data_IF_718149708309
#
_entry.id   IF_718149708309
#
_cell.length_a   1.000
_cell.length_b   1.000
_cell.length_c   1.000
_cell.angle_alpha   90.00
_cell.angle_beta   90.00
_cell.angle_gamma   90.00
#
_symmetry.space_group_name_H-M   'P 1'
#
loop_
_entity.id
_entity.type
_entity.pdbx_description
1 polymer ?
#
# COMPACT_ATOMS: atom_id res chain seq x y z
N UNK A 1 -26.43 -4.35 -10.09
CA UNK A 1 -26.47 -2.92 -9.12
C UNK A 1 -26.79 -3.48 -8.06
N UNK A 2 -26.38 -3.48 -7.06
CA UNK A 2 -27.04 -4.02 -5.33
C UNK A 2 -27.40 -2.77 -4.85
N UNK A 3 -28.73 -1.99 -4.60
CA UNK A 3 -29.15 -0.90 -4.32
C UNK A 3 -28.22 -0.71 -3.00
N UNK A 4 -27.43 -0.21 -2.49
CA UNK A 4 -26.52 0.42 -1.26
C UNK A 4 -27.79 1.35 -0.88
N UNK A 5 -28.07 0.73 0.53
CA UNK A 5 -29.08 1.74 1.85
C UNK A 5 -28.26 2.52 2.07
N UNK A 6 -28.21 3.71 1.88
CA UNK A 6 -27.50 4.65 2.26
C UNK A 6 -27.60 5.29 3.88
N UNK A 7 -28.46 4.48 4.50
CA UNK A 7 -28.88 4.79 5.85
C UNK A 7 -28.10 3.80 6.50
N UNK A 8 -27.32 2.87 6.00
CA UNK A 8 -26.57 2.19 6.99
C UNK A 8 -24.99 1.92 6.33
N UNK A 9 -24.76 3.07 5.55
CA UNK A 9 -23.45 2.78 5.02
C UNK A 9 -22.31 3.56 6.00
N UNK A 10 -21.50 2.43 6.24
CA UNK A 10 -19.87 1.99 6.20
C UNK A 10 -19.61 1.69 5.07
N UNK A 11 -19.42 2.92 4.29
CA UNK A 11 -18.85 3.54 2.97
C UNK A 11 -17.77 4.12 3.21
N UNK A 12 -16.71 3.02 3.86
CA UNK A 12 -15.10 3.48 3.55
C UNK A 12 -14.73 4.27 2.14
N UNK A 13 -14.71 5.45 2.17
CA UNK A 13 -14.16 6.01 1.40
C UNK A 13 -12.24 5.97 1.23
N UNK A 14 -11.79 6.45 0.09
CA UNK A 14 -10.36 5.95 0.63
C UNK A 14 -9.43 7.13 1.11
N UNK A 15 -9.81 7.91 2.01
CA UNK A 15 -9.22 8.57 3.34
C UNK A 15 -9.49 8.42 4.72
N UNK A 16 -10.69 7.89 4.60
CA UNK A 16 -11.03 7.05 6.01
C UNK A 16 -10.10 5.54 5.69
N UNK A 17 -10.12 5.04 4.63
CA UNK A 17 -8.90 3.51 4.78
C UNK A 17 -7.77 4.29 5.18
N UNK A 18 -7.00 5.17 4.27
CA UNK A 18 -5.76 5.90 4.27
C UNK A 18 -5.47 6.29 5.91
N UNK A 19 -6.49 6.77 6.88
CA UNK A 19 -6.06 6.90 7.77
C UNK A 19 -5.78 5.88 9.31
N UNK A 20 -7.10 4.76 8.57
CA UNK A 20 -6.91 3.17 9.33
C UNK A 20 -5.19 2.71 9.01
N UNK A 21 -4.75 2.63 8.04
CA UNK A 21 -3.77 1.85 7.57
C UNK A 21 -2.76 2.81 8.81
N UNK A 22 -3.06 3.90 7.98
CA UNK A 22 -1.83 5.25 8.87
C UNK A 22 -2.04 4.92 10.54
N UNK A 23 -2.94 4.76 10.95
CA UNK A 23 -3.51 4.38 12.51
C UNK A 23 -2.93 3.52 12.94
N UNK A 24 -2.87 2.20 12.30
CA UNK A 24 -2.75 0.68 12.68
C UNK A 24 -1.07 0.74 12.40
N UNK A 25 -0.07 1.07 11.06
CA UNK A 25 1.15 1.35 11.10
C UNK A 25 1.70 2.45 12.55
N UNK A 26 1.06 3.39 12.85
CA UNK A 26 1.80 3.78 13.80
C UNK A 26 1.45 3.09 15.58
N UNK A 27 0.31 2.88 15.28
CA UNK A 27 0.40 1.41 16.25
C UNK A 27 1.13 0.28 16.64
N UNK A 28 1.39 -0.38 15.45
CA UNK A 28 2.74 -1.21 15.14
C UNK A 28 4.09 -0.77 15.50
N UNK A 29 4.05 0.59 15.07
CA UNK A 29 5.57 1.15 15.04
C UNK A 29 5.64 1.53 16.59
N UNK A 30 4.77 1.37 17.47
CA UNK A 30 4.81 1.98 18.63
C UNK A 30 5.49 0.44 19.76
N UNK A 31 4.92 -0.66 18.97
CA UNK A 31 5.23 -1.60 19.99
C UNK A 31 6.29 -2.44 19.15
N UNK A 32 7.07 -1.78 18.27
CA UNK A 32 8.50 -2.53 17.62
C UNK A 32 9.40 -2.34 18.85
N UNK A 33 10.46 -3.28 18.60
CA UNK A 33 11.29 -3.13 19.78
C UNK A 33 12.36 -1.93 19.44
N UNK A 34 13.47 -1.49 20.52
CA UNK A 34 13.65 0.06 20.40
C UNK A 34 14.42 0.29 19.01
N UNK A 35 15.03 -0.49 18.70
CA UNK A 35 16.61 -0.92 17.45
C UNK A 35 15.85 -0.37 16.28
N UNK A 36 14.43 -0.80 15.90
CA UNK A 36 13.62 -1.16 14.65
C UNK A 36 12.79 0.22 14.73
N UNK A 37 12.10 1.05 15.54
CA UNK A 37 11.89 2.69 16.27
C UNK A 37 12.33 3.11 15.88
N UNK A 38 13.87 3.48 16.16
CA UNK A 38 14.48 4.40 16.05
C UNK A 38 15.00 4.64 14.82
N UNK A 39 15.25 3.84 13.63
CA UNK A 39 15.12 4.04 12.63
C UNK A 39 13.97 4.41 11.85
N UNK A 40 13.07 4.08 11.69
CA UNK A 40 11.64 4.05 11.38
C UNK A 40 11.09 5.77 12.10
N UNK A 41 11.30 6.91 10.92
CA UNK A 41 10.72 8.27 11.40
C UNK A 41 8.81 7.78 11.16
N UNK A 42 8.68 7.88 12.77
CA UNK A 42 6.86 7.58 12.68
C UNK A 42 6.03 9.08 12.16
N UNK A 43 6.45 10.06 11.66
CA UNK A 43 5.92 11.36 10.69
C UNK A 43 6.10 10.83 9.56
N UNK A 44 6.97 10.13 9.40
CA UNK A 44 7.20 9.98 7.83
C UNK A 44 6.14 8.58 7.51
N UNK A 45 6.32 7.52 8.23
CA UNK A 45 5.65 6.29 8.30
C UNK A 45 3.84 6.86 8.02
N UNK A 46 3.45 7.46 8.78
CA UNK A 46 2.22 7.85 9.04
C UNK A 46 1.84 8.79 7.95
N UNK A 47 2.84 9.63 6.67
CA UNK A 47 2.94 9.96 5.34
C UNK A 47 2.87 9.03 4.71
N UNK A 48 3.51 8.46 4.55
CA UNK A 48 3.37 7.02 3.66
C UNK A 48 2.33 6.57 3.35
N UNK A 49 1.47 5.97 4.65
CA UNK A 49 0.48 5.64 4.56
C UNK A 49 -0.40 6.31 4.26
N UNK A 50 -0.80 7.56 4.69
CA UNK A 50 -1.81 8.64 4.02
C UNK A 50 -1.73 8.66 2.50
N UNK A 51 -0.29 8.94 1.57
CA UNK A 51 -0.36 8.58 0.60
C UNK A 51 -0.46 7.48 -0.55
N UNK A 52 -0.09 6.20 0.12
CA UNK A 52 -0.35 5.43 -0.39
C UNK A 52 -0.86 4.88 -1.56
N UNK A 53 -2.32 5.44 -1.47
CA UNK A 53 -3.52 4.75 -2.54
C UNK A 53 -3.53 5.83 -3.17
N UNK A 54 -3.29 6.96 -3.49
CA UNK A 54 -3.49 8.53 -4.08
C UNK A 54 -3.29 8.18 -5.12
N UNK A 55 -2.55 7.52 -6.38
CA UNK A 55 -2.48 7.40 -7.09
C UNK A 55 -3.60 5.89 -8.10
N UNK A 56 -4.28 5.10 -7.09
CA UNK A 56 -5.21 4.79 -7.28
C UNK A 56 -6.50 5.42 -8.16
N UNK A 57 -7.08 4.98 -9.43
CA UNK A 57 -8.32 5.54 -10.07
C UNK A 57 -9.81 5.36 -9.12
N UNK A 58 -10.78 5.94 -9.32
CA UNK A 58 -11.63 5.64 -8.79
C UNK A 58 -12.32 4.30 -9.56
N UNK A 59 -13.31 3.48 -8.56
CA UNK A 59 -13.37 1.98 -8.70
C UNK A 59 -12.40 1.09 -8.34
N UNK A 60 -11.38 1.30 -7.73
CA UNK A 60 -10.50 0.29 -7.70
C UNK A 60 -9.78 -0.39 -8.59
N UNK A 61 -9.64 -1.94 -8.46
CA UNK A 61 -9.20 -2.37 -9.14
C UNK A 61 -9.76 -2.83 -10.43
N UNK A 62 -11.39 -2.28 -10.62
CA UNK A 62 -11.78 -2.25 -11.91
C UNK A 62 -11.72 -1.23 -12.72
N UNK A 63 -11.55 0.03 -12.01
CA UNK A 63 -11.08 0.89 -12.92
C UNK A 63 -9.20 0.76 -13.04
N UNK A 64 -8.60 0.44 -12.14
CA UNK A 64 -6.86 -0.02 -13.19
C UNK A 64 -6.91 -0.77 -13.87
N UNK A 65 -7.91 -1.73 -14.34
CA UNK A 65 -8.37 -2.62 -15.22
C UNK A 65 -8.78 -1.59 -16.77
N UNK A 66 -9.90 -0.98 -16.33
CA UNK A 66 -10.12 0.17 -17.91
C UNK A 66 -9.09 1.23 -17.91
N UNK A 67 -8.31 1.78 -17.11
CA UNK A 67 -7.83 2.54 -17.48
C UNK A 67 -6.83 1.77 -18.00
N UNK A 68 -6.17 0.61 -18.25
CA UNK A 68 -4.48 -0.22 -18.50
C UNK A 68 -4.75 -0.61 -19.71
N UNK A 69 -6.39 -1.22 -20.04
CA UNK A 69 -6.99 -1.08 -21.35
C UNK A 69 -6.92 -0.45 -22.37
N UNK A 70 -6.94 0.83 -21.69
CA UNK A 70 -7.58 2.20 -22.46
C UNK A 70 -6.03 2.38 -22.80
N UNK A 71 -4.95 2.62 -21.72
CA UNK A 71 -3.74 3.01 -21.89
C UNK A 71 -2.59 2.42 -23.15
N UNK A 72 -3.05 0.90 -22.93
CA UNK A 72 -1.96 -0.14 -24.09
C UNK A 72 -2.42 0.73 -25.55
N UNK A 73 -4.18 0.91 -25.55
CA UNK A 73 -4.08 1.00 -27.12
C UNK A 73 -3.64 2.56 -27.25
N UNK A 74 -3.34 2.86 -26.78
CA UNK A 74 -2.20 4.41 -27.08
C UNK A 74 -0.84 4.24 -26.60
N UNK A 75 -0.31 3.02 -26.20
CA UNK A 75 1.07 3.07 -26.35
C UNK A 75 1.62 2.88 -25.07
N UNK A 76 0.81 3.10 -24.00
CA UNK A 76 1.36 3.53 -22.84
C UNK A 76 1.06 2.17 -21.50
N UNK A 77 1.71 2.18 -20.08
CA UNK A 77 1.07 1.39 -19.55
C UNK A 77 0.54 2.49 -18.22
N UNK A 78 -0.87 1.97 -17.84
CA UNK A 78 -1.07 2.62 -16.46
C UNK A 78 -0.82 1.20 -14.75
N UNK A 79 -0.37 2.34 -14.64
CA UNK A 79 0.22 1.32 -12.98
C UNK A 79 -0.08 2.27 -11.83
N UNK A 80 -0.76 1.36 -10.70
CA UNK A 80 -1.44 2.50 -9.61
C UNK A 80 -0.43 3.34 -8.75
N UNK A 81 0.43 2.20 -8.24
CA UNK A 81 1.44 3.03 -7.61
C UNK A 81 2.53 3.74 -7.85
N UNK A 82 2.87 3.36 -9.46
CA UNK A 82 3.43 4.09 -9.65
C UNK A 82 2.60 5.61 -10.36
N UNK A 83 1.52 5.64 -10.63
CA UNK A 83 0.97 6.97 -10.33
C UNK A 83 0.31 7.64 -9.26
N UNK A 84 0.52 6.65 -8.00
CA UNK A 84 0.53 7.71 -6.96
C UNK A 84 2.24 8.41 -6.71
N UNK A 85 3.56 8.13 -7.67
CA UNK A 85 4.60 8.58 -7.32
C UNK A 85 4.31 10.27 -7.94
N UNK A 86 3.77 9.60 -9.44
CA UNK A 86 3.24 10.90 -10.54
C UNK A 86 2.48 12.64 -9.23
N UNK A 87 1.03 11.59 -8.87
CA UNK A 87 0.83 12.04 -8.41
C UNK A 87 1.21 13.37 -7.16
N UNK A 88 2.34 12.69 -6.21
CA UNK A 88 2.89 13.14 -5.00
C UNK A 88 4.14 14.24 -5.68
N UNK A 89 4.29 13.78 -6.87
CA UNK A 89 5.29 14.87 -7.42
C UNK A 89 4.90 15.69 -8.06
N UNK A 90 3.78 16.10 -8.59
CA UNK A 90 2.65 16.75 -9.40
C UNK A 90 2.01 17.84 -8.14
N UNK A 91 1.74 17.40 -7.46
CA UNK A 91 0.34 17.68 -6.77
C UNK A 91 1.13 18.38 -5.24
N UNK A 92 2.17 17.65 -4.84
CA UNK A 92 2.58 18.01 -3.42
C UNK A 92 4.10 17.99 -3.64
N UNK A 93 4.32 19.24 -3.07
CA UNK A 93 5.87 20.33 -3.18
C UNK A 93 6.67 19.82 -2.29
N UNK A 94 6.26 19.48 -1.09
CA UNK A 94 6.76 19.48 0.25
C UNK A 94 6.74 18.26 0.77
N UNK A 95 7.05 17.15 0.22
CA UNK A 95 7.48 15.87 0.21
C UNK A 95 8.71 15.32 -0.23
N UNK A 96 9.41 14.82 0.91
CA UNK A 96 10.48 14.77 0.93
C UNK A 96 11.02 13.45 0.19
N UNK A 97 12.38 13.45 0.25
CA UNK A 97 12.44 12.42 -0.73
C UNK A 97 12.59 10.74 -0.41
N UNK A 98 12.97 10.65 1.12
CA UNK A 98 12.77 9.27 2.01
C UNK A 98 10.88 9.13 2.11
N UNK A 99 10.58 9.65 2.08
CA UNK A 99 8.84 9.74 1.79
C UNK A 99 8.90 9.24 0.69
N UNK A 100 8.89 9.68 -0.34
CA UNK A 100 8.90 9.45 -1.80
C UNK A 100 9.64 8.06 -1.82
N UNK A 101 10.70 8.13 -1.64
CA UNK A 101 11.20 6.35 -1.42
C UNK A 101 10.17 5.49 -1.21
N UNK A 102 9.82 5.64 0.07
CA UNK A 102 8.71 4.72 0.94
C UNK A 102 7.45 4.73 0.65
N UNK A 103 7.31 5.05 -0.52
CA UNK A 103 5.60 5.27 -1.49
C UNK A 103 6.34 3.89 -2.82
N UNK A 104 7.17 3.25 -2.79
CA UNK A 104 7.97 2.82 -3.72
C UNK A 104 7.85 1.14 -3.15
N UNK A 105 6.26 0.50 -3.98
CA UNK A 105 6.14 -0.65 -3.01
C UNK A 105 6.86 -1.61 -4.03
N UNK A 106 6.91 -1.61 -5.31
CA UNK A 106 7.59 -2.96 -6.30
C UNK A 106 8.35 -1.87 -7.02
N UNK A 107 9.74 -2.04 -7.24
CA UNK A 107 10.99 -1.27 -7.19
C UNK A 107 11.48 -2.29 -8.50
N UNK A 108 10.55 -2.44 -9.13
CA UNK A 108 10.90 -2.87 -10.76
C UNK A 108 10.68 -2.24 -11.62
N UNK A 109 11.10 -2.24 -12.44
CA UNK A 109 11.32 -1.77 -14.11
C UNK A 109 10.01 -2.07 -15.00
N UNK A 110 9.08 -1.10 -14.91
CA UNK A 110 7.58 -1.43 -16.04
C UNK A 110 7.94 -1.43 -17.38
N UNK A 111 8.08 -3.22 -17.79
CA UNK A 111 8.62 -3.00 -18.94
C UNK A 111 7.26 -2.94 -20.14
N UNK A 112 7.39 -2.86 -21.76
CA UNK A 112 6.62 -2.96 -22.14
C UNK A 112 5.86 -4.13 -22.90
N UNK A 113 6.89 -4.69 -22.14
CA UNK A 113 6.28 -7.00 -22.73
C UNK A 113 5.57 -6.96 -21.04
N UNK A 114 4.61 -6.04 -21.01
CA UNK A 114 3.84 -6.21 -19.60
C UNK A 114 2.98 -7.37 -19.62
N UNK A 115 2.90 -8.40 -18.63
CA UNK A 115 1.87 -9.27 -18.87
C UNK A 115 1.19 -8.61 -17.29
N UNK A 116 -0.39 -9.24 -17.79
CA UNK A 116 -1.41 -8.17 -17.35
C UNK A 116 -1.07 -9.04 -15.33
N UNK A 117 -1.03 -8.19 -14.81
CA UNK A 117 -1.02 -7.84 -13.18
C UNK A 117 0.83 -7.91 -12.74
N UNK A 118 1.75 -7.13 -14.00
CA UNK A 118 2.93 -7.12 -13.25
C UNK A 118 2.88 -5.26 -12.96
N UNK A 119 3.26 -5.54 -11.85
CA UNK A 119 3.51 -3.93 -11.07
C UNK A 119 4.83 -3.22 -11.15
N UNK A 120 5.10 -2.27 -10.88
CA UNK A 120 6.53 -1.54 -11.54
C UNK A 120 6.44 0.07 -11.17
N UNK A 121 7.61 0.50 -11.87
CA UNK A 121 8.01 1.77 -11.58
C UNK A 121 7.85 2.46 -13.48
N UNK A 122 7.31 3.48 -13.77
CA UNK A 122 8.05 4.08 -15.15
C UNK A 122 9.23 4.07 -14.96
N UNK A 123 9.60 3.96 -16.32
CA UNK A 123 11.27 4.05 -17.03
C UNK A 123 11.86 5.48 -16.20
N UNK A 124 11.16 6.28 -15.84
CA UNK A 124 11.72 7.81 -15.93
C UNK A 124 12.09 7.78 -14.48
N UNK A 125 10.93 7.12 -13.44
CA UNK A 125 10.51 6.83 -11.93
C UNK A 125 12.09 6.01 -11.94
N UNK A 126 12.19 4.79 -12.53
CA UNK A 126 13.01 3.92 -12.10
C UNK A 126 14.94 4.53 -12.25
N UNK A 127 14.88 5.01 -13.38
CA UNK A 127 16.09 5.90 -12.94
C UNK A 127 16.61 6.85 -12.80
N UNK A 128 15.40 7.22 -12.13
CA UNK A 128 15.17 8.57 -10.74
C UNK A 128 15.75 7.58 -9.46
N UNK A 129 14.59 6.85 -9.22
CA UNK A 129 14.85 6.48 -7.55
C UNK A 129 15.72 5.49 -7.30
N UNK A 130 15.65 4.34 -8.31
CA UNK A 130 16.03 3.10 -7.98
C UNK A 130 17.40 2.86 -7.42
N UNK A 131 18.65 4.00 -7.74
CA UNK A 131 19.78 3.73 -6.78
C UNK A 131 19.99 4.50 -5.40
N UNK A 132 19.04 5.97 -5.66
CA UNK A 132 18.58 6.39 -4.63
C UNK A 132 17.63 5.25 -3.09
N UNK A 133 17.04 4.51 -3.32
CA UNK A 133 16.18 3.58 -2.89
C UNK A 133 17.22 2.54 -2.06
N UNK A 134 18.37 2.07 -3.27
CA UNK A 134 19.08 0.95 -2.85
C UNK A 134 19.69 1.48 -1.77
N UNK A 135 20.13 2.83 -1.48
CA UNK A 135 20.82 3.43 -0.65
C UNK A 135 20.29 3.73 0.88
N UNK A 136 18.84 3.90 0.36
CA UNK A 136 18.29 4.13 1.93
C UNK A 136 17.84 3.19 2.50
N UNK A 137 17.60 2.17 1.71
CA UNK A 137 17.45 0.89 2.40
C UNK A 137 18.63 0.04 2.99
N UNK A 138 19.75 0.86 2.28
CA UNK A 138 20.98 -0.07 2.64
C UNK A 138 21.77 0.70 4.33
N UNK A 139 20.87 2.22 4.24
CA UNK A 139 21.09 3.03 5.54
C UNK A 139 20.17 2.20 6.62
N UNK A 140 19.12 1.77 6.33
CA UNK A 140 18.33 1.14 7.56
C UNK A 140 18.36 -0.09 7.65
N UNK A 141 19.51 -0.15 7.22
CA UNK A 141 19.41 -2.23 7.67
C UNK A 141 20.43 -2.10 8.40
N UNK A 142 19.57 -3.01 9.27
CA UNK A 142 19.98 -4.00 10.59
C UNK A 142 21.14 -4.99 10.87
N UNK A 143 20.51 -5.88 9.78
CA UNK A 143 21.66 -7.19 9.43
C UNK A 143 21.79 -7.28 7.66
N UNK A 144 23.18 -6.61 7.34
CA UNK A 144 23.48 -6.94 6.19
C UNK A 144 23.35 -8.12 5.17
N UNK A 145 23.07 -9.36 6.07
CA UNK A 145 22.42 -10.77 5.10
C UNK A 145 20.98 -10.40 4.77
N UNK A 146 20.22 -9.70 5.63
CA UNK A 146 18.72 -9.43 4.88
C UNK A 146 18.69 -8.81 3.76
N UNK A 147 18.34 -9.38 2.49
CA UNK A 147 18.27 -8.83 1.36
C UNK A 147 16.81 -8.08 1.29
N UNK A 148 16.50 -6.83 2.03
CA UNK A 148 15.16 -5.83 1.85
C UNK A 148 15.13 -5.43 0.44
N UNK A 149 13.95 -4.94 -0.38
CA UNK A 149 13.50 -4.45 -1.18
C UNK A 149 13.09 -3.29 -0.99
N UNK A 150 12.34 -2.83 -0.28
CA UNK A 150 11.65 -1.75 -0.05
C UNK A 150 12.32 -1.19 1.55
N UNK A 151 11.50 0.06 1.66
CA UNK A 151 12.16 0.78 3.24
C UNK A 151 11.49 -0.08 4.12
N UNK A 152 11.79 0.07 5.19
CA UNK A 152 10.79 0.06 6.58
C UNK A 152 9.36 0.34 6.61
N UNK A 153 9.43 1.77 6.37
CA UNK A 153 7.97 2.57 6.21
C UNK A 153 7.03 1.74 5.27
N UNK A 154 8.00 1.25 4.28
CA UNK A 154 6.86 0.78 3.51
C UNK A 154 6.41 -0.86 3.62
N UNK A 155 7.42 -1.36 4.63
CA UNK A 155 7.04 -2.55 4.46
C UNK A 155 6.02 -2.76 5.81
N UNK A 156 5.99 -1.92 6.64
CA UNK A 156 5.07 -1.56 8.06
C UNK A 156 3.37 -0.78 7.20
N UNK A 157 4.06 0.11 6.46
CA UNK A 157 2.84 0.22 6.03
C UNK A 157 2.21 -0.61 5.15
N UNK A 158 2.75 -1.43 4.33
CA UNK A 158 2.06 -3.17 2.99
C UNK A 158 1.41 -3.87 4.26
N UNK A 159 1.61 -3.79 5.81
CA UNK A 159 1.03 -4.87 6.27
C UNK A 159 0.24 -4.17 7.08
N UNK A 160 -0.01 -3.12 7.63
CA UNK A 160 -1.13 -1.96 8.01
C UNK A 160 -1.81 -2.13 7.23
N UNK A 161 -1.79 -1.92 5.91
CA UNK A 161 -2.68 -2.12 4.54
C UNK A 161 -3.23 -3.51 4.46
N UNK A 162 -3.06 -4.53 4.55
CA UNK A 162 -2.98 -5.70 4.67
C UNK A 162 -4.21 -6.01 5.96
N UNK A 163 -3.92 -5.59 6.88
CA UNK A 163 -4.73 -5.58 8.36
C UNK A 163 -6.00 -4.77 7.99
N UNK A 164 -5.73 -3.36 7.45
CA UNK A 164 -7.11 -2.96 7.90
C UNK A 164 -8.14 -3.73 6.41
N UNK A 165 -7.43 -3.89 5.13
CA UNK A 165 -8.41 -5.00 4.44
C UNK A 165 -9.08 -6.12 5.34
N UNK A 166 -8.28 -6.59 5.52
CA UNK A 166 -9.07 -8.00 6.47
C UNK A 166 -9.89 -7.57 7.44
N UNK A 167 -9.56 -6.70 8.38
CA UNK A 167 -10.91 -6.36 9.29
C UNK A 167 -11.45 -5.35 8.61
N UNK A 168 -11.31 -4.51 7.15
CA UNK A 168 -12.92 -4.41 6.56
C UNK A 168 -13.55 -5.29 5.83
N UNK A 169 -12.76 -6.24 5.38
CA UNK A 169 -13.57 -7.70 5.07
C UNK A 169 -14.93 -8.27 5.82
N UNK A 170 -13.83 -9.01 7.18
CA UNK A 170 -14.62 -9.42 8.00
C UNK A 170 -15.94 -8.51 8.96
N UNK A 171 -15.85 -7.36 8.98
CA UNK A 171 -16.68 -6.25 9.77
C UNK A 171 -17.93 -6.33 8.42
N UNK A 172 -17.92 -5.96 7.05
CA UNK A 172 -18.53 -6.30 5.69
C UNK A 172 -19.42 -7.35 5.75
N UNK A 173 -18.18 -8.48 5.81
CA UNK A 173 -18.92 -10.23 6.17
C UNK A 173 -20.18 -10.31 6.66
N UNK A 174 -19.67 -10.04 8.58
CA UNK A 174 -21.04 -9.55 9.86
C UNK A 174 -21.95 -8.82 9.35
N UNK A 175 -21.77 -7.49 8.55
CA UNK A 175 -22.60 -6.68 8.43
C UNK A 175 -23.65 -7.02 7.30
N UNK A 176 -23.29 -7.33 6.62
CA UNK A 176 -23.93 -7.53 5.22
C UNK A 176 -24.42 -8.91 4.68
N UNK A 177 -24.08 -9.92 5.37
CA UNK A 177 -23.85 -11.25 4.87
C UNK A 177 -24.65 -11.90 6.26
N UNK A 178 -24.34 -11.47 7.34
CA UNK A 178 -24.78 -11.99 8.70
C UNK A 178 -23.80 -13.12 9.36
N UNK A 179 -22.41 -13.31 8.71
CA UNK A 179 -21.44 -14.08 8.86
C UNK A 179 -21.20 -14.10 10.54
N UNK A 180 -21.60 -15.76 11.02
CA UNK A 180 -20.90 -15.89 12.00
C UNK A 180 -19.89 -16.25 12.20
N UNK A 181 -19.17 -15.82 12.93
CA UNK A 181 -17.40 -16.79 13.02
C UNK A 181 -17.13 -17.15 14.57
N UNK A 182 -17.51 -18.43 13.90
CA UNK A 182 -17.15 -19.42 14.85
C UNK A 182 -15.61 -19.54 15.10
N UNK A 183 -15.53 -20.50 16.83
CA UNK A 183 -13.99 -20.72 16.83
C UNK A 183 -13.20 -21.34 15.63
N UNK A 184 -13.66 -22.32 15.12
CA UNK A 184 -13.09 -23.30 13.76
C UNK A 184 -12.93 -22.31 12.60
N UNK A 185 -14.01 -20.89 12.51
CA UNK A 185 -13.58 -20.21 11.05
C UNK A 185 -12.64 -19.22 11.42
N UNK A 186 -12.34 -18.79 13.30
CA UNK A 186 -11.18 -18.02 13.24
C UNK A 186 -9.75 -18.42 13.28
N UNK A 187 -9.89 -20.07 13.94
CA UNK A 187 -8.39 -20.94 13.82
C UNK A 187 -8.25 -20.92 12.70
N UNK A 188 -9.35 -21.49 11.17
CA UNK A 188 -8.54 -21.21 10.23
C UNK A 188 -8.18 -19.85 9.48
N UNK A 189 -8.31 -18.50 9.91
CA UNK A 189 -7.82 -17.99 9.53
C UNK A 189 -6.59 -17.41 10.36
N UNK A 190 -6.35 -17.93 11.79
CA UNK A 190 -5.03 -17.75 12.12
C UNK A 190 -4.52 -18.74 11.44
N UNK A 191 -4.78 -19.91 10.96
CA UNK A 191 -3.47 -20.98 10.59
C UNK A 191 -3.12 -20.13 9.02
N UNK A 192 -3.89 -19.83 8.45
CA UNK A 192 -4.29 -19.48 6.82
C UNK A 192 -3.03 -18.22 6.87
N UNK A 193 -3.17 -16.89 7.75
CA UNK A 193 -2.44 -15.86 7.63
C UNK A 193 -1.68 -15.79 8.95
N UNK A 194 -0.78 -16.94 9.26
CA UNK A 194 -0.21 -16.87 10.03
C UNK A 194 0.36 -16.01 11.22
N UNK A 195 -1.18 -15.43 12.12
CA UNK A 195 -1.32 -15.16 12.87
C UNK A 195 -1.22 -15.64 14.22
N UNK A 196 0.23 -15.64 15.31
CA UNK A 196 0.51 -15.68 16.16
C UNK A 196 0.52 -14.80 17.16
#
# INVERSE_FOLDING_TARGET
VTKINLHNAHVRDRLTHSLEVASAAVYIHDKLPIRIKEIIDSSRLFNVCLLHDIGHPSFGHSGVEVLNDFSIKYGFLFEDNANTLVVVEKEMKNVSLLTKLSLIKYPYLLSKDYIKGKKGLYSSQYNKYYKQLQEAIKKQSLNPFIKRKVTYECELMNISDEISYLCSDMQDSITYFGAEYDKETLDYLYDKYKLS
#
